data_IF_118297215232
#
_entry.id   IF_118297215232
#
_cell.length_a   1.000
_cell.length_b   1.000
_cell.length_c   1.000
_cell.angle_alpha   90.00
_cell.angle_beta   90.00
_cell.angle_gamma   90.00
#
_symmetry.space_group_name_H-M   'P 1'
#
loop_
_entity.id
_entity.type
_entity.pdbx_description
1 polymer ?
#
# COMPACT_ATOMS: atom_id res chain seq x y z
N UNK A 1 -23.47 5.75 -28.82
CA UNK A 1 -24.36 6.41 -27.43
C UNK A 1 -23.06 6.49 -26.75
N UNK A 2 -22.47 7.57 -26.62
CA UNK A 2 -21.14 7.70 -26.03
C UNK A 2 -21.82 8.85 -24.45
N UNK A 3 -20.24 8.35 -23.47
CA UNK A 3 -19.60 9.41 -22.47
C UNK A 3 -20.40 10.41 -21.68
N UNK A 4 -21.07 9.95 -20.77
CA UNK A 4 -21.32 9.78 -19.19
C UNK A 4 -20.67 9.31 -18.17
N UNK A 5 -19.58 8.72 -18.74
CA UNK A 5 -18.40 8.40 -17.60
C UNK A 5 -17.37 9.06 -17.31
N UNK A 6 -16.55 10.02 -17.93
CA UNK A 6 -15.21 10.75 -17.92
C UNK A 6 -15.36 11.66 -16.91
N UNK A 7 -16.21 12.55 -16.51
CA UNK A 7 -16.23 13.56 -15.98
C UNK A 7 -15.51 13.57 -14.63
N UNK A 8 -16.20 12.19 -14.19
CA UNK A 8 -15.16 11.55 -12.99
C UNK A 8 -14.25 11.28 -12.52
N UNK A 9 -13.69 10.51 -13.25
CA UNK A 9 -12.58 10.07 -13.59
C UNK A 9 -11.12 10.97 -13.41
N UNK A 10 -11.27 12.00 -13.78
CA UNK A 10 -10.61 13.50 -14.39
C UNK A 10 -9.74 13.77 -12.83
N UNK A 11 -11.47 13.89 -12.55
CA UNK A 11 -11.63 14.48 -10.91
C UNK A 11 -10.38 13.60 -9.69
N UNK A 12 -11.09 12.18 -9.78
CA UNK A 12 -10.24 11.31 -9.36
C UNK A 12 -8.22 11.38 -9.18
N UNK A 13 -8.53 11.25 -10.27
CA UNK A 13 -7.08 11.04 -10.98
C UNK A 13 -6.13 12.36 -10.54
N UNK A 14 -6.60 13.93 -10.56
CA UNK A 14 -5.80 15.32 -9.97
C UNK A 14 -6.42 15.25 -7.80
N UNK A 15 -7.29 14.60 -8.27
CA UNK A 15 -7.11 14.42 -6.26
C UNK A 15 -6.33 13.71 -6.04
N UNK A 16 -6.26 12.25 -6.42
CA UNK A 16 -4.76 11.84 -6.00
C UNK A 16 -3.76 12.03 -6.61
N UNK A 17 -3.54 12.54 -7.37
CA UNK A 17 -2.25 13.30 -7.82
C UNK A 17 -1.90 14.63 -6.54
N UNK A 18 -2.51 15.52 -6.27
CA UNK A 18 -2.44 16.38 -5.19
C UNK A 18 -2.14 15.92 -3.84
N UNK A 19 -2.82 14.77 -3.68
CA UNK A 19 -2.70 14.20 -2.37
C UNK A 19 -0.97 13.31 -2.56
N UNK A 20 -0.91 12.59 -3.49
CA UNK A 20 0.16 11.85 -3.43
C UNK A 20 1.39 12.10 -4.16
N UNK A 21 1.54 13.76 -4.54
CA UNK A 21 2.44 14.10 -5.59
C UNK A 21 2.98 13.52 -6.70
N UNK A 22 1.82 12.05 -6.91
CA UNK A 22 2.40 11.25 -7.97
C UNK A 22 1.19 10.46 -8.62
N UNK A 23 1.11 10.37 -9.73
CA UNK A 23 -0.05 9.24 -10.18
C UNK A 23 0.76 8.19 -10.77
N UNK A 24 0.67 7.32 -9.50
CA UNK A 24 1.39 5.95 -10.02
C UNK A 24 0.81 5.19 -10.87
N UNK A 25 0.89 3.87 -11.28
CA UNK A 25 1.10 3.22 -12.65
C UNK A 25 -0.59 2.53 -11.69
N UNK A 26 -0.58 1.72 -11.26
CA UNK A 26 -1.48 1.28 -10.82
C UNK A 26 -3.08 2.28 -10.64
N UNK A 27 -2.99 3.08 -10.00
CA UNK A 27 -3.85 4.56 -10.37
C UNK A 27 -4.41 4.31 -11.30
N UNK A 28 -3.28 4.91 -12.59
CA UNK A 28 -3.75 5.18 -13.92
C UNK A 28 -4.74 3.87 -14.46
N UNK A 29 -4.23 2.33 -14.29
CA UNK A 29 -4.65 1.66 -14.41
C UNK A 29 -6.33 1.45 -13.71
N UNK A 30 -6.50 2.03 -13.01
CA UNK A 30 -7.64 1.71 -11.81
C UNK A 30 -8.39 2.54 -12.70
N UNK A 31 -7.61 3.79 -13.27
CA UNK A 31 -8.54 4.64 -14.21
C UNK A 31 -9.84 4.26 -15.24
N UNK A 32 -9.58 2.80 -15.48
CA UNK A 32 -10.73 3.06 -16.98
C UNK A 32 -11.65 2.28 -16.14
N UNK A 33 -11.89 2.16 -14.62
CA UNK A 33 -13.31 1.70 -13.93
C UNK A 33 -12.96 2.93 -12.90
N UNK A 34 -14.22 3.71 -13.45
CA UNK A 34 -13.73 5.14 -12.08
C UNK A 34 -14.75 4.61 -11.05
N UNK A 35 -15.46 4.24 -10.88
CA UNK A 35 -16.30 3.48 -9.88
C UNK A 35 -15.13 2.80 -8.67
N UNK A 36 -14.72 2.14 -9.78
CA UNK A 36 -13.81 0.89 -8.63
C UNK A 36 -12.35 1.58 -7.94
N UNK A 37 -12.13 2.60 -9.06
CA UNK A 37 -10.90 3.58 -8.35
C UNK A 37 -11.28 4.80 -7.32
N UNK A 38 -12.54 4.95 -7.11
CA UNK A 38 -12.61 6.02 -5.70
C UNK A 38 -12.79 4.84 -4.94
N UNK A 39 -13.51 3.82 -4.83
CA UNK A 39 -13.25 3.13 -3.43
C UNK A 39 -11.86 2.21 -3.29
N UNK A 40 -11.39 2.77 -4.03
CA UNK A 40 -9.44 1.93 -4.35
C UNK A 40 -9.00 2.82 -3.71
N UNK A 41 -9.02 4.01 -4.14
CA UNK A 41 -8.18 5.04 -3.30
C UNK A 41 -8.60 6.26 -1.96
N UNK A 42 -10.04 5.38 -2.16
CA UNK A 42 -10.39 6.02 -0.33
C UNK A 42 -9.84 4.93 0.50
N UNK A 43 -10.03 3.49 0.24
CA UNK A 43 -9.15 2.61 1.09
C UNK A 43 -8.04 2.55 1.21
N UNK A 44 -6.99 2.79 0.27
CA UNK A 44 -5.71 3.11 0.27
C UNK A 44 -5.28 4.12 1.00
N UNK A 45 -5.84 5.39 0.84
CA UNK A 45 -5.90 6.61 1.84
C UNK A 45 -6.06 6.24 3.14
N UNK A 46 -7.05 5.80 3.32
CA UNK A 46 -7.39 5.18 5.07
C UNK A 46 -6.60 4.35 5.90
N UNK A 47 -5.99 3.24 4.81
CA UNK A 47 -5.08 2.39 5.42
C UNK A 47 -3.44 2.91 5.43
N UNK A 48 -3.28 3.61 4.57
CA UNK A 48 -1.94 4.05 4.43
C UNK A 48 -1.66 5.86 5.07
N UNK A 49 -2.57 6.52 4.89
CA UNK A 49 -2.35 8.06 5.17
C UNK A 49 -3.27 8.51 6.29
N UNK A 50 -4.49 7.84 6.39
CA UNK A 50 -5.60 8.39 7.33
C UNK A 50 -5.29 7.98 8.70
N UNK A 51 -5.94 8.76 9.83
CA UNK A 51 -5.29 8.40 11.28
C UNK A 51 -5.76 7.27 11.83
N UNK A 52 -5.00 6.98 12.42
CA UNK A 52 -5.10 4.81 12.78
C UNK A 52 -3.87 4.97 13.90
N UNK A 53 -3.91 3.56 14.36
CA UNK A 53 -3.43 3.63 15.93
C UNK A 53 -2.05 3.08 15.34
N UNK A 54 -1.29 3.08 13.70
CA UNK A 54 0.07 2.81 13.15
C UNK A 54 0.84 3.71 13.19
N UNK A 55 2.02 4.33 13.20
CA UNK A 55 3.04 5.69 12.08
C UNK A 55 2.73 5.02 11.19
N UNK A 56 3.00 6.07 10.14
CA UNK A 56 2.96 6.11 8.89
C UNK A 56 4.05 5.07 8.29
N UNK A 57 5.01 5.49 8.84
CA UNK A 57 6.81 4.54 8.11
C UNK A 57 5.90 2.93 8.51
N UNK A 58 5.49 2.67 9.98
CA UNK A 58 5.39 1.23 9.92
C UNK A 58 4.81 0.55 8.84
N UNK A 59 3.35 1.51 8.67
CA UNK A 59 2.11 1.13 7.80
C UNK A 59 3.13 0.27 6.40
N UNK A 60 3.96 1.54 5.85
CA UNK A 60 4.44 1.58 4.37
C UNK A 60 5.42 0.12 4.86
N UNK A 61 5.88 0.12 5.78
CA UNK A 61 7.17 -1.31 5.84
C UNK A 61 6.05 -2.44 6.48
N UNK A 62 5.19 -2.49 6.79
CA UNK A 62 3.88 -3.88 6.50
C UNK A 62 3.89 -4.04 5.25
N UNK A 63 3.42 -2.76 4.50
CA UNK A 63 3.16 -3.05 2.84
C UNK A 63 4.30 -3.98 2.17
N UNK A 64 5.80 -3.04 2.35
CA UNK A 64 6.75 -4.03 2.27
C UNK A 64 6.68 -5.52 2.34
N UNK A 65 6.72 -5.68 3.54
CA UNK A 65 6.85 -7.33 3.99
C UNK A 65 5.38 -8.21 3.48
N UNK A 66 4.70 -7.41 2.94
CA UNK A 66 3.44 -8.08 2.41
C UNK A 66 3.47 -8.05 0.48
N UNK A 67 4.20 -6.73 0.21
CA UNK A 67 4.32 -7.16 -1.39
C UNK A 67 5.46 -8.57 -1.83
N UNK A 68 6.58 -8.07 -0.62
CA UNK A 68 7.72 -9.36 -0.49
C UNK A 68 7.13 -10.76 -0.77
N UNK A 69 6.22 -11.05 -0.30
CA UNK A 69 5.52 -12.39 -0.20
C UNK A 69 5.35 -12.84 -2.03
N UNK A 70 5.42 -11.89 -2.84
CA UNK A 70 4.74 -12.32 -4.25
C UNK A 70 5.87 -11.77 -4.94
N UNK A 71 7.02 -11.42 -4.56
CA UNK A 71 8.01 -10.71 -5.29
C UNK A 71 7.63 -9.58 -5.86
N UNK A 72 6.67 -8.87 -5.62
CA UNK A 72 6.09 -7.67 -6.32
C UNK A 72 6.77 -6.68 -6.15
N UNK A 73 8.01 -6.48 -7.07
CA UNK A 73 9.20 -5.39 -6.82
C UNK A 73 8.47 -4.06 -6.99
N UNK A 74 7.33 -4.20 -7.75
CA UNK A 74 7.24 -2.70 -8.27
C UNK A 74 6.22 -2.04 -6.99
N UNK A 75 5.51 -3.09 -6.06
CA UNK A 75 4.76 -2.49 -5.14
C UNK A 75 6.26 -2.12 -4.00
N UNK A 76 7.05 -2.94 -3.74
CA UNK A 76 7.61 -2.60 -3.38
C UNK A 76 8.81 -1.63 -3.37
N UNK A 77 9.15 -1.06 -3.96
CA UNK A 77 9.78 0.13 -4.74
C UNK A 77 8.83 1.17 -4.30
N UNK A 78 7.19 1.23 -4.76
CA UNK A 78 6.22 2.47 -4.29
C UNK A 78 6.61 2.28 -2.77
N UNK A 79 6.00 1.48 -1.94
CA UNK A 79 6.26 1.38 -0.44
C UNK A 79 7.65 1.68 -0.45
N UNK A 80 8.83 1.45 -0.81
CA UNK A 80 9.86 2.03 0.15
C UNK A 80 10.26 3.28 -0.61
N UNK A 81 9.50 4.13 -1.18
CA UNK A 81 9.38 5.38 -1.81
C UNK A 81 9.04 6.17 -0.60
N UNK A 82 7.71 5.76 0.25
CA UNK A 82 7.39 6.11 0.66
C UNK A 82 7.27 6.03 2.12
N UNK A 83 7.83 4.52 2.79
CA UNK A 83 8.54 4.37 4.11
C UNK A 83 9.61 5.74 4.52
N UNK A 84 10.37 6.27 3.20
CA UNK A 84 10.91 7.18 3.18
C UNK A 84 10.72 8.93 3.56
N UNK A 85 9.73 8.86 2.88
CA UNK A 85 8.87 10.10 2.65
C UNK A 85 8.15 10.45 4.35
N UNK A 86 7.43 9.20 4.76
CA UNK A 86 7.05 9.67 5.81
C UNK A 86 8.10 9.62 7.47
N UNK A 87 9.22 9.07 7.04
CA UNK A 87 10.56 9.34 8.25
C UNK A 87 11.04 8.05 8.75
N UNK A 88 10.79 7.15 7.80
CA UNK A 88 10.92 5.94 8.36
C UNK A 88 12.49 5.26 8.31
N UNK A 89 13.02 4.87 9.34
CA UNK A 89 14.75 4.30 9.13
C UNK A 89 15.06 3.69 7.97
N UNK A 90 15.81 4.16 7.36
CA UNK A 90 16.67 3.54 6.16
C UNK A 90 17.55 2.26 6.49
N UNK A 91 17.55 1.85 7.72
CA UNK A 91 18.55 1.06 8.22
C UNK A 91 17.34 -0.61 7.82
N UNK A 92 16.24 0.01 8.42
CA UNK A 92 15.10 -1.44 8.29
C UNK A 92 15.38 -1.99 6.57
N UNK A 93 15.40 -0.95 5.30
CA UNK A 93 15.67 -1.55 4.25
C UNK A 93 16.56 -2.60 3.65
N UNK A 94 17.79 -2.86 4.78
CA UNK A 94 18.17 -3.80 5.10
C UNK A 94 18.33 -4.90 4.62
N UNK A 95 17.11 -5.30 5.52
CA UNK A 95 16.46 -6.75 6.07
C UNK A 95 15.78 -6.46 7.19
N UNK A 96 15.30 -8.21 7.10
CA UNK A 96 14.09 -8.04 8.29
C UNK A 96 14.86 -8.08 9.98
N UNK A 97 16.42 -8.43 9.34
CA UNK A 97 17.48 -8.28 11.19
C UNK A 97 17.30 -7.18 11.39
N UNK A 98 16.75 -5.77 10.68
CA UNK A 98 17.44 -4.80 10.82
C UNK A 98 15.68 -3.78 11.45
N UNK A 99 15.44 -4.43 11.63
CA UNK A 99 13.52 -3.86 11.99
C UNK A 99 13.25 -4.72 13.65
N UNK A 100 12.45 -3.23 13.84
CA UNK A 100 11.99 -3.78 15.03
C UNK A 100 11.13 -5.22 15.66
N UNK A 101 11.14 -5.69 16.76
CA UNK A 101 10.85 -7.12 17.21
C UNK A 101 9.49 -7.28 16.58
N UNK A 102 8.62 -6.02 17.04
CA UNK A 102 7.31 -5.61 17.08
C UNK A 102 6.59 -6.13 15.49
N UNK A 103 7.58 -5.74 14.48
CA UNK A 103 6.94 -5.92 13.20
C UNK A 103 7.51 -7.22 12.35
N UNK A 104 8.72 -7.37 12.97
CA UNK A 104 9.29 -9.03 12.59
C UNK A 104 8.39 -10.24 13.06
N UNK A 105 7.21 -9.87 14.25
CA UNK A 105 6.53 -10.87 14.68
C UNK A 105 5.14 -10.98 13.94
N UNK A 106 5.29 -9.97 12.81
CA UNK A 106 4.68 -10.13 11.86
C UNK A 106 4.83 -10.92 10.30
N UNK A 107 6.05 -11.29 10.32
CA UNK A 107 6.45 -12.27 9.19
C UNK A 107 5.93 -13.69 9.26
N UNK A 108 5.38 -14.59 10.07
CA UNK A 108 5.22 -15.35 10.53
C UNK A 108 3.67 -15.46 9.45
N UNK A 109 2.47 -14.91 10.59
CA UNK A 109 1.29 -14.28 9.87
C UNK A 109 1.26 -14.26 8.65
N UNK A 110 2.33 -13.24 8.14
CA UNK A 110 2.18 -12.23 6.69
C UNK A 110 2.48 -13.57 5.46
N UNK A 111 3.17 -14.73 5.75
CA UNK A 111 3.39 -15.70 5.14
C UNK A 111 2.51 -16.35 5.39
N UNK A 112 1.69 -16.66 6.00
CA UNK A 112 0.23 -17.90 6.38
C UNK A 112 -0.55 -16.84 5.32
N UNK A 113 -1.10 -15.85 5.63
CA UNK A 113 -1.78 -14.71 4.76
C UNK A 113 -1.80 -14.96 3.42
N UNK A 114 -0.39 -14.94 2.66
CA UNK A 114 -0.24 -14.73 1.32
C UNK A 114 -0.32 -15.92 0.90
N UNK A 115 -0.21 -17.28 1.23
CA UNK A 115 0.10 -18.36 0.76
C UNK A 115 -1.06 -19.33 1.25
N UNK A 116 -1.23 -19.67 2.37
CA UNK A 116 -2.60 -21.00 3.08
C UNK A 116 -2.92 -20.34 4.14
N UNK A 117 -3.97 -19.11 3.61
CA UNK A 117 -4.91 -18.00 5.06
C UNK A 117 -5.59 -19.29 5.88
N UNK A 118 -6.43 -20.41 5.01
CA UNK A 118 -6.86 -21.55 6.11
C UNK A 118 -6.10 -22.24 6.98
N UNK A 119 -4.78 -22.03 7.26
CA UNK A 119 -4.13 -22.73 8.50
C UNK A 119 -3.80 -21.72 9.59
N UNK A 120 -4.59 -20.24 9.42
CA UNK A 120 -4.99 -19.59 10.64
C UNK A 120 -5.47 -19.57 11.76
N UNK A 121 -5.04 -20.54 12.88
CA UNK A 121 -5.48 -20.40 14.46
C UNK A 121 -5.20 -19.65 15.19
N UNK A 122 -6.07 -20.04 16.36
CA UNK A 122 -6.24 -18.95 17.45
C UNK A 122 -4.84 -19.86 18.36
N UNK A 123 -3.73 -19.11 18.84
CA UNK A 123 -2.89 -19.51 19.48
C UNK A 123 -3.64 -20.02 20.77
#
# INVERSE_FOLDING_TARGET
MGHQGNFNTHVLLIDAFLQNNRLDHVTQVMGYHPKYLDVFLRTQNFILRGDGPLPYDYRHYIAIMAAGRHQCSYLIQLQKQEFIIQGGDKSWLKGLAYTPQKLRNLYEINKILAHRPWLLNKS
#
